data_IF_726012764428
#
_entry.id   IF_726012764428
#
_cell.length_a   1.000
_cell.length_b   1.000
_cell.length_c   1.000
_cell.angle_alpha   90.00
_cell.angle_beta   90.00
_cell.angle_gamma   90.00
#
_symmetry.space_group_name_H-M   'P 1'
#
loop_
_entity.id
_entity.type
_entity.pdbx_description
1 polymer ?
#
# COMPACT_ATOMS: atom_id res chain seq x y z
N UNK A 1 8.22 11.99 -14.83
CA UNK A 1 9.03 11.98 -13.56
C UNK A 1 10.27 12.25 -14.27
N UNK A 2 11.37 13.22 -14.26
CA UNK A 2 12.39 13.52 -14.48
C UNK A 2 13.40 13.13 -13.64
N UNK A 3 14.84 12.87 -14.07
CA UNK A 3 15.74 12.09 -13.33
C UNK A 3 15.64 12.60 -11.69
N UNK A 4 16.04 13.62 -11.76
CA UNK A 4 15.82 13.95 -10.37
C UNK A 4 14.89 14.41 -9.35
N UNK A 5 13.19 13.92 -9.44
CA UNK A 5 12.20 13.51 -9.22
C UNK A 5 12.46 12.00 -8.93
N UNK A 6 12.71 11.04 -9.62
CA UNK A 6 12.60 9.89 -9.78
C UNK A 6 13.87 9.47 -8.17
N UNK A 7 15.26 10.27 -7.90
CA UNK A 7 16.14 10.16 -7.24
C UNK A 7 15.39 10.71 -5.80
N UNK A 8 14.60 11.91 -5.93
CA UNK A 8 14.40 12.56 -4.68
C UNK A 8 12.86 11.36 -4.42
N UNK A 9 12.29 10.61 -5.16
CA UNK A 9 11.48 9.41 -4.70
C UNK A 9 11.79 8.23 -3.39
N UNK A 10 11.43 7.94 -2.48
CA UNK A 10 11.17 7.23 -1.03
C UNK A 10 10.66 6.26 -1.65
N UNK A 11 11.15 5.34 -1.85
CA UNK A 11 10.23 3.72 -1.54
C UNK A 11 10.13 2.78 -0.50
N UNK A 12 9.03 2.83 -0.02
CA UNK A 12 8.78 2.15 1.23
C UNK A 12 8.01 1.24 1.28
N UNK A 13 8.73 -0.52 1.79
CA UNK A 13 7.37 -1.36 1.77
C UNK A 13 6.13 -1.13 2.20
N UNK A 14 4.93 -1.70 2.43
CA UNK A 14 3.89 -1.43 2.85
C UNK A 14 3.66 -2.82 3.25
N UNK A 15 4.05 -3.84 2.92
CA UNK A 15 4.08 -5.37 2.73
C UNK A 15 4.61 -6.15 2.31
N UNK A 16 5.57 -6.85 3.04
CA UNK A 16 7.10 -7.25 2.40
C UNK A 16 6.28 -8.74 1.26
N UNK A 17 7.03 -8.73 0.82
CA UNK A 17 6.93 -10.07 -0.18
C UNK A 17 6.48 -11.23 0.37
N UNK A 18 5.62 -12.00 0.35
CA UNK A 18 5.28 -13.05 1.14
C UNK A 18 3.93 -14.04 0.05
N UNK A 19 4.50 -15.70 0.54
CA UNK A 19 3.26 -16.35 -0.04
C UNK A 19 2.47 -16.60 1.28
N UNK A 20 1.05 -15.73 1.00
CA UNK A 20 0.15 -15.45 1.47
C UNK A 20 -0.88 -17.14 1.92
N UNK A 21 -1.38 -17.76 2.69
CA UNK A 21 -2.35 -18.66 2.67
C UNK A 21 -3.15 -18.62 3.15
N UNK A 22 -3.82 -17.53 3.51
CA UNK A 22 -5.19 -16.56 4.20
C UNK A 22 -4.79 -15.16 4.07
N UNK A 23 -6.20 -14.21 4.13
CA UNK A 23 -5.92 -13.30 4.31
C UNK A 23 -5.87 -12.65 5.64
N UNK A 24 -5.18 -13.16 6.62
CA UNK A 24 -5.25 -12.91 7.70
C UNK A 24 -3.24 -12.82 7.63
N UNK A 25 -2.56 -13.31 7.00
CA UNK A 25 -1.31 -13.26 6.71
C UNK A 25 -1.04 -12.38 5.54
N UNK A 26 -2.10 -11.78 4.66
CA UNK A 26 -1.81 -11.34 3.95
C UNK A 26 -2.05 -9.31 3.93
N UNK A 27 -2.27 -9.27 5.48
CA UNK A 27 -2.74 -8.07 6.43
C UNK A 27 -1.85 -8.29 7.52
N UNK A 28 -1.02 -8.98 7.94
CA UNK A 28 0.16 -8.88 8.94
C UNK A 28 1.59 -7.82 8.94
N UNK A 29 1.58 -7.51 8.12
CA UNK A 29 2.19 -6.21 8.12
C UNK A 29 1.52 -5.14 8.71
N UNK A 30 3.03 -4.20 8.96
CA UNK A 30 3.37 -2.95 9.80
C UNK A 30 2.11 -1.69 9.67
N UNK A 31 2.52 -0.85 10.47
CA UNK A 31 1.89 0.54 9.80
C UNK A 31 2.85 1.30 9.24
N UNK A 32 3.07 2.07 8.63
CA UNK A 32 3.63 2.85 7.63
C UNK A 32 3.74 4.25 8.14
N UNK A 33 4.86 4.76 8.92
CA UNK A 33 4.58 6.29 9.35
C UNK A 33 4.52 7.14 7.80
N UNK A 34 3.70 7.84 7.10
CA UNK A 34 3.47 8.79 6.01
C UNK A 34 3.70 9.87 6.17
N UNK A 35 3.98 10.67 7.63
CA UNK A 35 4.15 11.67 8.36
C UNK A 35 5.39 12.78 7.60
N UNK A 36 6.73 12.11 6.97
CA UNK A 36 7.35 12.35 5.94
C UNK A 36 7.11 12.74 4.97
N UNK A 37 6.12 12.62 4.00
CA UNK A 37 5.85 12.29 2.83
C UNK A 37 5.07 13.64 2.52
N UNK A 38 5.18 14.28 1.13
CA UNK A 38 4.17 15.39 0.57
C UNK A 38 3.35 14.98 -0.52
N UNK A 39 2.30 15.50 -0.80
CA UNK A 39 1.99 15.42 -2.08
C UNK A 39 0.62 14.30 -1.87
N UNK A 40 1.45 13.54 -3.42
CA UNK A 40 0.24 12.09 -4.02
C UNK A 40 1.37 11.43 -3.58
N UNK A 41 1.00 10.23 -3.04
CA UNK A 41 1.40 8.90 -2.93
C UNK A 41 1.11 8.09 -3.82
N UNK A 42 2.02 7.09 -4.33
CA UNK A 42 1.81 6.17 -5.50
C UNK A 42 1.91 4.76 -4.71
N UNK A 43 1.25 4.21 -4.46
CA UNK A 43 0.91 2.30 -3.81
C UNK A 43 0.69 1.30 -5.08
N UNK A 44 1.55 0.33 -4.89
CA UNK A 44 1.60 -0.41 -5.82
C UNK A 44 1.41 -1.73 -5.25
N UNK A 45 0.27 -2.47 -5.58
CA UNK A 45 0.30 -3.70 -5.01
C UNK A 45 0.92 -4.88 -6.56
N UNK A 46 2.01 -5.68 -6.41
CA UNK A 46 2.37 -6.89 -7.07
C UNK A 46 1.92 -8.22 -6.47
N UNK A 47 0.91 -9.06 -7.32
CA UNK A 47 0.40 -10.27 -7.32
C UNK A 47 1.56 -11.12 -8.02
N UNK A 48 1.81 -12.26 -7.68
CA UNK A 48 2.75 -13.42 -7.91
C UNK A 48 1.85 -14.67 -8.36
N UNK A 49 2.09 -16.07 -8.02
CA UNK A 49 0.90 -16.83 -8.17
C UNK A 49 0.35 -16.69 -7.05
N UNK A 50 -1.12 -16.96 -7.80
CA UNK A 50 -2.48 -16.53 -6.96
C UNK A 50 -3.41 -17.62 -7.15
N UNK A 51 -4.04 -18.49 -6.65
CA UNK A 51 -5.13 -19.29 -6.93
C UNK A 51 -6.59 -18.63 -7.44
N UNK A 52 -6.63 -17.49 -6.95
CA UNK A 52 -7.79 -16.62 -6.58
C UNK A 52 -7.71 -15.05 -6.76
N UNK A 53 -8.69 -14.65 -6.58
CA UNK A 53 -8.49 -12.94 -6.99
C UNK A 53 -7.94 -12.13 -5.55
N UNK A 54 -7.30 -11.12 -5.68
CA UNK A 54 -6.54 -10.72 -4.54
C UNK A 54 -7.41 -9.18 -4.83
N UNK A 55 -8.15 -8.87 -3.43
CA UNK A 55 -8.03 -7.20 -3.03
C UNK A 55 -7.23 -6.67 -2.32
N UNK A 56 -6.90 -5.79 -2.77
CA UNK A 56 -6.01 -4.71 -2.03
C UNK A 56 -6.16 -3.36 -1.17
N UNK A 57 -6.50 -3.42 -0.45
CA UNK A 57 -7.16 -1.86 0.57
C UNK A 57 -6.32 -1.74 1.24
N UNK A 58 -5.87 -0.21 1.51
CA UNK A 58 -5.44 0.60 3.01
C UNK A 58 -6.38 0.90 4.12
N UNK A 59 -5.74 0.90 5.16
CA UNK A 59 -6.08 1.59 6.21
C UNK A 59 -4.96 2.85 6.51
N UNK A 60 -5.56 3.62 7.31
CA UNK A 60 -5.41 4.73 8.24
C UNK A 60 -5.17 5.05 9.25
N UNK A 61 -4.40 5.18 10.29
CA UNK A 61 -4.53 5.76 11.49
C UNK A 61 -3.39 6.53 12.39
N UNK A 62 -3.91 7.97 13.26
CA UNK A 62 -3.21 8.43 13.97
C UNK A 62 -2.27 7.76 14.84
N UNK A 63 -2.28 6.49 15.41
CA UNK A 63 -1.26 5.66 16.03
C UNK A 63 -0.74 5.14 15.42
N UNK A 64 0.60 4.45 16.05
CA UNK A 64 1.76 3.63 14.81
C UNK A 64 1.13 2.24 15.34
N UNK A 65 0.09 1.64 16.34
CA UNK A 65 -0.39 0.38 16.37
C UNK A 65 -1.56 0.10 15.59
N UNK A 66 -2.70 1.55 14.95
CA UNK A 66 -3.33 0.89 14.18
C UNK A 66 -4.50 1.39 15.07
N UNK A 67 -4.59 2.07 16.16
CA UNK A 67 -5.50 2.44 16.85
C UNK A 67 -6.40 3.09 16.45
N UNK A 68 -7.73 3.20 16.33
CA UNK A 68 -8.94 3.81 15.75
C UNK A 68 -8.67 4.46 14.09
N UNK A 69 -7.70 3.24 13.64
CA UNK A 69 -8.02 2.93 11.87
C UNK A 69 -9.32 3.11 11.52
N UNK A 70 -9.24 3.61 10.19
CA UNK A 70 -10.60 3.93 8.91
C UNK A 70 -10.04 3.32 7.63
N UNK A 71 -10.83 2.94 7.02
CA UNK A 71 -10.57 2.96 5.50
C UNK A 71 -10.03 4.09 4.73
N UNK A 72 -8.76 4.12 4.01
CA UNK A 72 -8.12 5.37 3.58
C UNK A 72 -8.69 4.71 1.84
N UNK A 73 -9.09 5.87 1.37
CA UNK A 73 -9.82 5.55 -0.19
C UNK A 73 -8.45 6.23 -1.18
N UNK A 74 -8.23 5.39 -2.00
CA UNK A 74 -7.71 5.59 -3.32
C UNK A 74 -7.99 6.87 -4.12
N UNK A 75 -7.82 7.62 -4.72
CA UNK A 75 -8.07 8.88 -5.73
C UNK A 75 -8.95 8.55 -6.53
N UNK A 76 -9.30 7.21 -7.03
CA UNK A 76 -10.11 6.59 -8.19
C UNK A 76 -11.62 6.12 -7.17
N UNK A 77 -11.56 5.89 -6.14
CA UNK A 77 -12.14 5.36 -5.36
C UNK A 77 -12.69 3.79 -5.00
N UNK A 78 -11.73 3.30 -5.83
CA UNK A 78 -11.83 1.94 -5.74
C UNK A 78 -10.76 1.46 -5.13
N UNK A 79 -10.66 -0.46 -4.81
CA UNK A 79 -9.48 -0.74 -4.24
C UNK A 79 -8.64 -1.52 -5.34
N UNK A 80 -7.97 -2.21 -4.74
CA UNK A 80 -7.14 -3.43 -5.88
C UNK A 80 -7.61 -4.61 -6.30
N UNK A 81 -8.10 -4.43 -7.08
CA UNK A 81 -8.78 -5.97 -7.81
C UNK A 81 -7.97 -6.61 -8.64
N UNK A 82 -6.66 -7.39 -8.48
CA UNK A 82 -6.07 -8.22 -9.14
C UNK A 82 -6.89 -9.72 -9.68
N UNK A 83 -6.76 -9.47 -10.55
CA UNK A 83 -7.24 -11.40 -10.95
C UNK A 83 -5.89 -12.42 -10.77
N UNK A 84 -6.47 -13.37 -10.82
CA UNK A 84 -5.58 -14.45 -10.42
C UNK A 84 -4.13 -14.66 -11.30
N UNK A 85 -3.48 -14.47 -10.74
CA UNK A 85 -1.83 -15.04 -11.59
C UNK A 85 -0.87 -13.36 -11.91
N UNK A 86 0.12 -13.42 -11.33
CA UNK A 86 1.19 -12.05 -12.28
C UNK A 86 0.55 -11.09 -12.26
N UNK A 87 0.08 -10.43 -11.69
CA UNK A 87 -0.59 -8.90 -11.53
C UNK A 87 0.15 -7.73 -11.09
N UNK A 88 -0.12 -6.70 -11.34
CA UNK A 88 0.45 -5.53 -10.84
C UNK A 88 -0.47 -4.53 -11.27
N UNK A 89 -0.84 -3.65 -10.00
CA UNK A 89 -1.56 -2.53 -10.03
C UNK A 89 -1.15 -0.95 -9.66
N UNK A 90 -1.02 -0.20 -10.02
CA UNK A 90 -1.03 1.05 -9.38
C UNK A 90 -2.24 1.97 -9.28
N UNK A 91 -2.16 2.62 -8.18
CA UNK A 91 -3.05 3.35 -7.46
C UNK A 91 -2.36 4.60 -6.81
N UNK A 92 -3.17 6.14 -6.97
CA UNK A 92 -2.22 7.08 -6.43
C UNK A 92 -3.94 7.50 -4.96
N UNK A 93 -2.70 8.37 -4.20
CA UNK A 93 -3.84 8.79 -2.94
C UNK A 93 -3.07 9.64 -2.32
N UNK A 94 -3.78 10.92 -1.91
CA UNK A 94 -3.34 12.10 -1.06
C UNK A 94 -2.79 11.87 -0.26
N UNK A 95 -1.26 12.27 0.55
CA UNK A 95 -1.36 11.89 1.59
C UNK A 95 -1.84 13.40 2.87
N UNK A 96 -2.52 13.99 2.45
CA UNK A 96 -3.70 14.61 3.69
C UNK A 96 -4.46 14.22 3.86
N UNK A 97 -5.03 12.58 3.14
CA UNK A 97 -6.29 12.08 3.88
C UNK A 97 -5.47 10.95 4.52
N UNK A 98 -4.12 10.66 4.70
CA UNK A 98 -3.53 10.44 5.75
C UNK A 98 -3.62 10.43 7.08
N UNK A 99 -4.15 9.57 8.37
CA UNK A 99 -3.73 10.25 9.82
C UNK A 99 -2.71 9.98 9.83
N UNK A 100 -1.54 9.94 9.39
CA UNK A 100 -0.31 9.67 9.79
C UNK A 100 0.69 8.61 9.68
N UNK A 101 -0.29 6.88 9.63
CA UNK A 101 0.12 5.99 9.39
C UNK A 101 -0.64 5.20 8.42
N UNK A 102 -0.37 4.02 7.60
CA UNK A 102 -1.02 3.51 6.24
C UNK A 102 -0.72 1.91 6.93
N UNK A 103 -1.78 1.11 6.35
CA UNK A 103 -1.64 -0.07 6.88
C UNK A 103 -2.00 -0.70 5.37
N UNK A 104 -1.31 -1.92 4.88
CA UNK A 104 -1.70 -2.54 3.76
C UNK A 104 -2.92 -3.74 3.80
N UNK A 105 -4.41 -3.87 3.30
CA UNK A 105 -5.21 -4.96 3.98
C UNK A 105 -5.04 -5.70 2.54
N UNK A 106 -4.48 -6.98 2.32
CA UNK A 106 -4.72 -8.04 1.16
C UNK A 106 -6.01 -8.73 1.41
N UNK A 107 -7.05 -9.42 0.82
CA UNK A 107 -8.04 -9.96 1.01
C UNK A 107 -8.26 -10.66 -0.30
N UNK A 108 -7.90 -11.81 0.42
CA UNK A 108 -7.56 -13.63 -0.67
C UNK A 108 -9.01 -14.14 -0.91
N UNK A 109 -9.29 -14.49 -2.36
CA UNK A 109 -10.24 -15.59 -2.26
C UNK A 109 -9.62 -16.71 -2.20
N UNK A 110 -8.22 -17.04 -2.30
CA UNK A 110 -7.19 -18.12 -2.31
C UNK A 110 -5.89 -18.19 -1.89
N UNK A 111 -4.80 -18.66 -1.37
CA UNK A 111 -3.76 -18.28 -1.38
C UNK A 111 -3.16 -17.80 -2.76
N UNK A 112 -1.84 -16.61 -2.16
CA UNK A 112 -1.50 -16.04 -3.14
C UNK A 112 0.19 -15.50 -2.76
N UNK A 113 0.91 -14.84 -3.53
CA UNK A 113 2.12 -14.08 -3.34
C UNK A 113 1.46 -12.75 -3.81
N UNK A 114 2.07 -11.89 -2.40
CA UNK A 114 1.41 -10.46 -2.00
C UNK A 114 2.69 -9.72 -1.61
N UNK A 115 2.60 -8.65 -2.32
CA UNK A 115 3.55 -7.35 -2.11
C UNK A 115 3.04 -6.04 -2.51
N UNK A 116 3.43 -5.46 -1.52
CA UNK A 116 2.68 -4.16 -2.08
C UNK A 116 3.40 -3.31 -1.40
N UNK A 117 4.22 -2.02 -2.19
CA UNK A 117 5.04 -0.60 -2.04
C UNK A 117 4.26 0.53 -2.02
N UNK A 118 5.01 1.27 -1.02
CA UNK A 118 4.64 2.98 -1.24
C UNK A 118 5.48 3.74 -1.74
N UNK A 119 5.43 4.86 -2.78
CA UNK A 119 6.48 5.95 -3.43
C UNK A 119 5.83 7.10 -2.98
N UNK A 120 6.38 7.98 -2.75
CA UNK A 120 6.09 8.91 -1.85
C UNK A 120 7.33 10.17 -2.30
N UNK A 121 7.27 11.45 -2.01
CA UNK A 121 7.98 12.27 -2.42
C UNK A 121 8.30 13.08 -0.60
N UNK A 122 9.73 12.99 -0.01
CA UNK A 122 10.15 13.55 1.32
C UNK A 122 9.86 14.78 1.16
N UNK A 123 9.23 15.16 2.29
CA UNK A 123 9.15 16.65 2.54
C UNK A 123 10.61 17.29 2.83
N UNK A 124 11.36 18.55 1.58
CA UNK A 124 12.00 18.83 1.88
C UNK A 124 12.37 19.63 3.87
N UNK A 125 13.66 19.26 3.86
CA UNK A 125 14.38 19.96 4.68
C UNK A 125 14.27 21.34 4.59
N UNK A 126 13.95 22.10 5.67
CA UNK A 126 14.03 23.65 5.07
C UNK A 126 15.54 24.38 5.54
#
# INVERSE_FOLDING_TARGET
MIPSEAKAANVQSLFLAKNCANTAEASAGGWLDTRGFVGTLLVIQSIGVAAGNVTGSLLTSANSNGAGNAALTFDDGNNFTATAGNAIEAKTVDVNKSKGYVHYVGTLAAAAAVAAVLIGRPKESA
#
